data_IF_295770376054
#
_entry.id   IF_295770376054
#
_cell.length_a   1.000
_cell.length_b   1.000
_cell.length_c   1.000
_cell.angle_alpha   90.00
_cell.angle_beta   90.00
_cell.angle_gamma   90.00
#
_symmetry.space_group_name_H-M   'P 1'
#
loop_
_entity.id
_entity.type
_entity.pdbx_description
1 polymer ?
#
# COMPACT_ATOMS: atom_id res chain seq x y z
N UNK A 1 -5.54 -5.91 -14.23
CA UNK A 1 -4.69 -4.63 -13.77
C UNK A 1 -3.43 -4.96 -14.31
N UNK A 2 -2.51 -4.06 -14.17
CA UNK A 2 -1.70 -4.43 -15.45
C UNK A 2 -0.06 -5.19 -14.41
N UNK A 3 0.02 -4.60 -13.62
CA UNK A 3 0.81 -5.38 -12.64
C UNK A 3 -0.08 -5.68 -11.40
N UNK A 4 0.10 -6.84 -11.06
CA UNK A 4 -0.13 -7.32 -9.64
C UNK A 4 0.57 -7.70 -8.53
N UNK A 5 1.19 -7.35 -7.39
CA UNK A 5 1.89 -7.70 -6.52
C UNK A 5 1.33 -8.28 -5.14
N UNK A 6 1.77 -9.78 -4.72
CA UNK A 6 1.43 -9.88 -3.50
C UNK A 6 2.62 -10.17 -3.02
N UNK A 7 1.68 -9.36 -1.57
CA UNK A 7 2.50 -9.31 -0.51
C UNK A 7 2.03 -10.08 0.49
N UNK A 8 1.94 -11.21 0.89
CA UNK A 8 1.46 -12.20 1.46
C UNK A 8 2.94 -12.61 2.52
N UNK A 9 3.99 -12.43 1.63
CA UNK A 9 5.34 -12.91 2.85
C UNK A 9 5.92 -11.52 3.67
N UNK A 10 4.69 -10.70 3.76
CA UNK A 10 5.23 -9.31 5.20
C UNK A 10 5.22 -10.20 6.16
N UNK A 11 5.14 -9.51 7.51
CA UNK A 11 4.67 -9.33 8.38
C UNK A 11 3.58 -9.34 8.64
N UNK A 12 2.40 -10.27 9.03
CA UNK A 12 1.22 -10.09 9.11
C UNK A 12 0.79 -9.65 10.36
N UNK A 13 -0.43 -8.22 10.35
CA UNK A 13 -0.29 -7.67 11.61
C UNK A 13 -1.90 -8.30 12.48
N UNK A 14 -2.39 -9.48 11.33
CA UNK A 14 -3.17 -10.17 11.93
C UNK A 14 -3.38 -11.05 13.32
N UNK A 15 -1.89 -11.57 13.56
CA UNK A 15 -1.52 -11.90 14.10
C UNK A 15 -1.51 -11.24 16.08
N UNK A 16 -1.44 -9.66 15.22
CA UNK A 16 -1.49 -9.10 16.83
C UNK A 16 -2.47 -8.63 17.33
N UNK A 17 -2.98 -9.27 18.22
CA UNK A 17 -4.85 -8.54 19.31
C UNK A 17 -4.95 -6.96 18.53
N UNK A 18 -4.17 -6.60 19.12
CA UNK A 18 -4.29 -5.01 18.97
C UNK A 18 -4.26 -3.81 17.60
N UNK A 19 -4.07 -4.82 16.68
CA UNK A 19 -4.26 -5.02 14.82
C UNK A 19 -4.98 -5.16 13.88
N UNK A 20 -5.71 -6.86 14.67
CA UNK A 20 -6.21 -7.18 14.07
C UNK A 20 -7.16 -6.49 13.28
N UNK A 21 -7.87 -5.87 13.85
CA UNK A 21 -9.07 -5.50 12.96
C UNK A 21 -9.10 -3.95 12.58
N UNK A 22 -7.78 -3.29 12.16
CA UNK A 22 -7.48 -2.36 12.37
C UNK A 22 -6.44 -2.40 11.06
N UNK A 23 -7.08 -1.43 9.64
CA UNK A 23 -6.43 -1.38 8.51
C UNK A 23 -4.99 -1.44 8.09
N UNK A 24 -4.16 -1.45 7.17
CA UNK A 24 -2.87 -0.68 7.08
C UNK A 24 -2.85 0.51 7.03
N UNK A 25 -4.12 1.40 6.83
CA UNK A 25 -3.72 2.86 6.81
C UNK A 25 -3.53 3.20 8.25
N UNK A 26 -3.94 2.87 9.47
CA UNK A 26 -3.99 2.95 10.76
C UNK A 26 -2.31 3.08 11.11
N UNK A 27 -2.04 4.14 11.49
CA UNK A 27 -0.76 4.30 12.14
C UNK A 27 0.06 3.12 12.52
N UNK A 28 -0.30 2.96 13.68
CA UNK A 28 -0.01 1.86 14.33
C UNK A 28 0.33 0.17 13.31
N UNK A 29 -0.44 0.06 12.49
CA UNK A 29 -0.41 -1.30 11.78
C UNK A 29 0.49 -0.65 10.89
N UNK A 30 0.73 0.20 9.84
CA UNK A 30 1.40 0.55 9.43
C UNK A 30 3.21 0.69 9.70
N UNK A 31 2.95 1.58 10.59
CA UNK A 31 4.26 1.43 11.57
C UNK A 31 4.81 0.06 11.93
N UNK A 32 4.00 -0.96 12.38
CA UNK A 32 4.49 -2.48 12.27
C UNK A 32 5.04 -3.13 11.31
N UNK A 33 4.16 -3.09 10.38
CA UNK A 33 4.65 -3.55 9.14
C UNK A 33 5.52 -3.02 8.08
N UNK A 34 5.52 -1.91 8.42
CA UNK A 34 7.12 -0.99 8.00
C UNK A 34 8.60 -1.10 8.73
N UNK A 35 8.07 -1.24 10.03
CA UNK A 35 8.87 -2.00 11.16
C UNK A 35 10.47 -2.93 11.09
N UNK A 36 9.93 -3.85 9.86
CA UNK A 36 10.56 -4.97 9.33
C UNK A 36 11.70 -5.11 8.38
N UNK A 37 12.52 -5.03 8.21
CA UNK A 37 13.48 -4.96 7.31
C UNK A 37 13.05 -5.66 5.87
N UNK A 38 12.77 -6.82 5.84
CA UNK A 38 12.08 -6.93 4.65
C UNK A 38 11.06 -6.70 3.84
N UNK A 39 10.11 -5.78 4.96
CA UNK A 39 9.74 -4.55 4.49
C UNK A 39 10.19 -3.68 3.63
N UNK A 40 11.49 -3.25 4.15
CA UNK A 40 11.76 -1.88 3.65
C UNK A 40 12.18 -2.26 2.73
N UNK A 41 13.25 -3.61 2.44
CA UNK A 41 14.17 -4.02 1.28
C UNK A 41 13.01 -4.36 -0.15
N UNK A 42 11.75 -5.01 0.33
CA UNK A 42 11.04 -5.01 -0.70
C UNK A 42 10.26 -3.93 -1.50
N UNK A 43 9.64 -2.77 -0.41
CA UNK A 43 9.48 -1.02 -0.88
C UNK A 43 10.65 -0.77 -1.51
N UNK A 44 11.74 -1.06 -1.49
CA UNK A 44 13.11 -0.55 -1.98
C UNK A 44 13.31 -1.15 -3.71
N UNK A 45 13.27 -2.31 -4.02
CA UNK A 45 13.06 -2.93 -5.22
C UNK A 45 11.95 -2.70 -5.64
N UNK A 46 10.61 -2.50 -5.27
CA UNK A 46 9.36 -2.48 -5.64
C UNK A 46 9.57 -1.01 -6.43
N UNK A 47 9.74 0.06 -5.54
CA UNK A 47 9.75 1.25 -6.23
C UNK A 47 10.50 1.26 -7.12
N UNK A 48 11.41 0.96 -7.05
CA UNK A 48 12.92 1.22 -8.27
C UNK A 48 12.33 0.58 -9.38
N UNK A 49 11.43 -0.41 -9.43
CA UNK A 49 10.91 -1.27 -10.28
C UNK A 49 10.00 -0.63 -11.25
N UNK A 50 8.75 -0.17 -10.24
CA UNK A 50 7.88 0.37 -10.98
C UNK A 50 8.31 2.34 -11.27
N UNK A 51 9.07 3.12 -10.77
CA UNK A 51 9.95 3.73 -11.35
C UNK A 51 10.82 3.60 -12.40
N UNK A 52 10.90 2.44 -12.87
CA UNK A 52 11.95 2.19 -14.30
C UNK A 52 10.91 1.93 -15.33
N UNK A 53 9.79 1.47 -14.99
CA UNK A 53 8.53 0.81 -15.84
C UNK A 53 7.84 2.23 -16.18
N UNK A 54 7.03 3.34 -15.34
CA UNK A 54 6.34 3.91 -15.99
C UNK A 54 6.79 4.73 -17.16
N UNK A 55 7.94 5.22 -16.97
CA UNK A 55 8.38 6.56 -18.53
C UNK A 55 8.59 5.27 -19.89
N UNK A 56 8.91 3.99 -19.70
CA UNK A 56 8.95 3.12 -20.48
C UNK A 56 7.33 2.49 -21.29
N UNK A 57 6.35 2.49 -20.12
CA UNK A 57 4.93 2.00 -20.60
C UNK A 57 4.22 3.42 -21.31
N UNK A 58 4.68 4.56 -20.66
CA UNK A 58 4.20 5.91 -21.44
C UNK A 58 5.19 5.92 -22.94
N UNK A 59 5.95 5.43 -22.85
CA UNK A 59 6.80 5.62 -24.61
C UNK A 59 5.81 4.87 -25.83
N UNK A 60 5.14 3.69 -24.98
CA UNK A 60 4.49 2.25 -25.31
C UNK A 60 3.05 3.21 -25.75
N UNK A 61 2.45 4.09 -25.28
CA UNK A 61 1.28 4.90 -26.22
C UNK A 61 0.68 4.43 -24.79
N UNK A 62 0.87 4.01 -23.19
CA UNK A 62 -0.07 3.25 -22.30
C UNK A 62 -0.32 4.82 -21.58
N UNK A 63 -1.89 5.10 -21.44
CA UNK A 63 -2.54 6.35 -20.95
C UNK A 63 -2.88 6.32 -19.77
N UNK A 64 -3.28 4.95 -18.88
CA UNK A 64 -3.16 4.42 -17.88
C UNK A 64 -2.62 3.36 -17.81
N UNK A 65 -2.19 3.16 -16.10
CA UNK A 65 -1.75 1.40 -15.39
C UNK A 65 -2.15 1.46 -14.11
N UNK A 66 -2.33 0.63 -14.47
CA UNK A 66 -3.53 -0.16 -12.96
C UNK A 66 -2.47 -1.07 -12.56
N UNK A 67 -2.21 -0.59 -11.32
CA UNK A 67 -1.11 -1.76 -10.20
C UNK A 67 -1.85 -2.12 -8.83
N UNK A 68 -2.47 -3.38 -8.89
CA UNK A 68 -2.81 -4.07 -7.94
C UNK A 68 -1.96 -5.03 -6.73
N UNK A 69 -2.55 -4.88 -5.41
CA UNK A 69 -1.72 -5.28 -4.44
C UNK A 69 -2.51 -5.93 -3.61
N UNK A 70 -1.84 -6.99 -3.31
CA UNK A 70 -2.70 -8.58 -2.55
C UNK A 70 -2.20 -8.91 -1.39
N UNK A 71 -2.76 -9.16 -0.45
CA UNK A 71 -2.38 -10.08 0.54
C UNK A 71 -3.81 -10.90 0.83
N UNK A 72 -3.65 -12.04 2.04
CA UNK A 72 -4.97 -12.50 2.44
C UNK A 72 -5.81 -11.38 3.38
N UNK A 73 -6.83 -11.79 3.15
CA UNK A 73 -7.76 -10.70 3.46
C UNK A 73 -8.04 -9.17 3.11
N UNK A 74 -6.75 -8.63 2.25
CA UNK A 74 -6.81 -7.11 1.60
C UNK A 74 -6.85 -6.36 2.53
N UNK A 75 -6.62 -6.33 3.75
CA UNK A 75 -6.61 -5.35 4.77
C UNK A 75 -5.62 -4.48 5.38
N UNK A 76 -4.51 -5.30 5.09
CA UNK A 76 -3.43 -5.16 6.18
C UNK A 76 -2.23 -4.89 5.53
N UNK A 77 -1.63 -5.84 4.88
CA UNK A 77 -0.20 -5.57 4.21
C UNK A 77 -0.57 -5.06 2.69
N UNK A 78 -1.60 -5.62 1.91
CA UNK A 78 -1.93 -4.50 0.87
C UNK A 78 -2.20 -3.54 0.87
N UNK A 79 -3.00 -3.08 1.52
CA UNK A 79 -3.14 -1.76 2.20
C UNK A 79 -1.85 -0.24 2.49
N UNK A 80 -1.29 -1.67 3.23
CA UNK A 80 0.08 -0.63 3.91
C UNK A 80 1.05 -0.16 2.41
N UNK A 81 1.13 -1.08 1.79
CA UNK A 81 1.70 -1.16 0.63
C UNK A 81 1.54 -0.27 -0.59
N UNK A 82 0.07 -0.55 -0.94
CA UNK A 82 -0.88 0.35 -1.88
C UNK A 82 -0.73 1.59 -1.27
N UNK A 83 -0.95 2.23 -0.23
CA UNK A 83 -0.91 3.17 0.40
C UNK A 83 0.77 3.84 -0.08
N UNK A 84 2.04 3.11 1.04
CA UNK A 84 3.33 3.59 0.51
C UNK A 84 3.73 3.83 -0.89
N UNK A 85 2.86 2.91 -2.41
CA UNK A 85 3.57 3.36 -3.54
C UNK A 85 2.46 4.84 -3.88
N UNK A 86 1.72 4.98 -3.48
CA UNK A 86 0.45 6.34 -3.95
C UNK A 86 1.06 7.16 -3.53
N UNK A 87 1.58 7.26 -1.87
CA UNK A 87 2.52 8.19 -1.35
C UNK A 87 3.89 8.26 -2.57
N UNK A 88 4.67 7.50 -2.99
CA UNK A 88 5.75 7.69 -3.37
C UNK A 88 5.56 8.52 -4.99
N UNK A 89 4.57 7.61 -5.52
CA UNK A 89 4.39 8.26 -7.03
C UNK A 89 4.07 9.61 -7.16
N UNK A 90 2.62 9.77 -5.98
CA UNK A 90 2.56 11.52 -5.24
C UNK A 90 3.48 12.13 -5.49
N UNK A 91 4.21 12.11 -4.45
CA UNK A 91 5.21 12.86 -4.26
C UNK A 91 6.64 13.13 -5.29
N UNK A 92 6.64 12.48 -6.57
CA UNK A 92 7.10 12.26 -7.48
C UNK A 92 6.75 12.91 -8.76
N UNK A 93 5.61 13.45 -8.52
CA UNK A 93 4.52 14.39 -9.29
C UNK A 93 4.02 13.25 -10.14
N UNK A 94 3.82 12.58 -9.98
CA UNK A 94 2.80 11.23 -10.60
C UNK A 94 1.13 11.71 -10.64
N UNK A 95 0.45 11.42 -11.47
CA UNK A 95 -1.25 11.37 -10.91
C UNK A 95 -1.78 10.24 -10.84
N UNK A 96 -1.69 9.82 -9.62
CA UNK A 96 -2.24 8.66 -9.22
C UNK A 96 -3.31 9.28 -8.29
N UNK A 97 -4.28 7.89 -8.00
CA UNK A 97 -5.21 7.62 -7.34
C UNK A 97 -4.82 6.30 -6.15
N UNK A 98 -5.83 6.40 -5.56
CA UNK A 98 -5.89 4.74 -4.75
C UNK A 98 -7.23 4.22 -4.36
N UNK A 99 -7.39 3.02 -4.09
CA UNK A 99 -8.82 2.38 -4.03
C UNK A 99 -8.67 1.14 -3.20
N UNK A 100 -9.15 1.34 -1.96
CA UNK A 100 -9.10 -0.34 -1.04
C UNK A 100 -10.38 -0.73 -1.03
N UNK A 101 -10.46 -1.91 -2.20
CA UNK A 101 -11.64 -2.88 -2.01
C UNK A 101 -12.09 -3.43 -0.45
N UNK A 102 -11.55 -4.07 -0.05
CA UNK A 102 -11.39 -4.90 1.02
C UNK A 102 -11.60 -4.10 2.57
N UNK A 103 -11.51 -2.79 2.22
CA UNK A 103 -11.81 -1.94 3.68
C UNK A 103 -13.02 -1.53 3.36
N UNK A 104 -13.65 -1.58 4.72
CA UNK A 104 -14.66 -1.45 5.33
C UNK A 104 -15.13 0.30 5.04
N UNK A 105 -16.14 0.58 4.80
CA UNK A 105 -16.02 2.31 5.09
C UNK A 105 -15.56 3.32 6.59
N UNK A 106 -16.11 2.41 7.34
CA UNK A 106 -16.07 2.99 8.73
C UNK A 106 -14.69 2.34 9.58
N UNK A 107 -13.79 1.68 8.73
CA UNK A 107 -13.08 1.20 9.70
C UNK A 107 -11.62 2.27 10.05
N UNK A 108 -11.57 3.28 8.85
CA UNK A 108 -11.07 3.97 9.28
C UNK A 108 -11.24 5.24 10.17
N UNK A 109 -12.95 5.36 10.24
CA UNK A 109 -13.77 6.08 11.06
C UNK A 109 -13.28 5.87 12.44
N UNK A 110 -13.68 4.59 13.13
CA UNK A 110 -12.74 3.98 13.75
C UNK A 110 -11.92 5.20 15.00
N UNK A 111 -10.72 4.89 13.86
CA UNK A 111 -9.37 4.95 14.33
C UNK A 111 -9.00 6.54 13.84
N UNK A 112 -9.83 7.31 14.29
CA UNK A 112 -9.56 8.66 12.94
C UNK A 112 -8.68 9.20 13.76
N UNK A 113 -9.15 9.60 15.24
CA UNK A 113 -8.27 10.99 15.76
C UNK A 113 -6.44 10.22 15.45
N UNK A 114 -6.17 9.01 15.43
CA UNK A 114 -4.81 8.91 14.66
C UNK A 114 -4.87 9.21 13.19
N UNK A 115 -5.46 8.41 12.39
CA UNK A 115 -5.66 8.64 11.29
C UNK A 115 -5.63 9.89 10.31
N UNK A 116 -6.21 10.85 11.20
CA UNK A 116 -6.84 12.05 10.28
C UNK A 116 -5.43 13.15 10.34
N UNK A 117 -4.82 12.58 11.21
CA UNK A 117 -3.67 13.49 11.31
C UNK A 117 -2.44 12.99 10.21
N UNK A 118 -2.98 12.02 9.57
CA UNK A 118 -2.31 11.37 8.46
C UNK A 118 -2.42 11.75 7.13
N UNK A 119 -4.22 12.02 7.02
CA UNK A 119 -4.62 12.14 6.31
C UNK A 119 -4.88 13.73 5.35
#
# INVERSE_FOLDING_TARGET
ADIVEDVRFLPNPYYIEEYRHKSGRVPCVRDYVESFPITQTYKEKWFDMIDFLLPNYEREGKSQLVIAVGCTGGMHRSVCMAEAMYKHLRDNGVDVSIEHRDIQKNDVEEDAPGYEGEA
#
